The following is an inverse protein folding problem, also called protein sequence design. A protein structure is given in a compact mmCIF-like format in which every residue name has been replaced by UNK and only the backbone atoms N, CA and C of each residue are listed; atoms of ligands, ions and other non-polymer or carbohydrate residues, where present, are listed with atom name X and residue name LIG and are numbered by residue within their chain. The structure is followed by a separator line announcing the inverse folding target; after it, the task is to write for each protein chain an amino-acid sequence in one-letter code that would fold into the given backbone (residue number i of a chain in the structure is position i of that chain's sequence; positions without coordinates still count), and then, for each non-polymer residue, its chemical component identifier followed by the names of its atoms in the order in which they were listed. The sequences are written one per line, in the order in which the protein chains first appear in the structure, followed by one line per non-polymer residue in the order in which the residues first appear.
data_IF_949667394368
#
_entry.id   IF_949667394368
#
_cell.length_a   1.000
_cell.length_b   1.000
_cell.length_c   1.000
_cell.angle_alpha   90.00
_cell.angle_beta   90.00
_cell.angle_gamma   90.00
#
_symmetry.space_group_name_H-M   'P 1'
#
loop_
_entity.id
_entity.type
_entity.pdbx_description
1 polymer ?
#
# COMPACT_ATOMS: atom_id res chain seq x y z
N UNK A 1 37.24 26.40 14.11
CA UNK A 1 36.42 25.55 14.78
C UNK A 1 36.62 24.00 14.46
N UNK A 2 36.40 22.85 15.49
CA UNK A 2 37.50 22.24 15.72
C UNK A 2 36.40 21.01 14.84
N UNK A 3 37.27 20.81 13.38
CA UNK A 3 36.77 19.73 12.71
C UNK A 3 36.51 18.59 13.32
N UNK A 4 37.18 18.07 14.13
CA UNK A 4 36.95 16.85 15.15
C UNK A 4 35.70 16.78 16.28
N UNK A 5 34.94 18.00 16.10
CA UNK A 5 33.68 17.88 17.08
C UNK A 5 32.20 17.89 16.17
N UNK A 6 32.83 18.76 14.64
CA UNK A 6 31.78 18.15 13.79
C UNK A 6 31.78 16.95 13.17
N UNK A 7 33.00 16.33 12.96
CA UNK A 7 32.94 14.78 12.55
C UNK A 7 32.57 13.81 13.65
N UNK A 8 32.37 14.37 14.88
CA UNK A 8 31.45 13.65 16.15
C UNK A 8 30.17 13.61 15.84
N UNK A 9 29.94 14.72 15.38
CA UNK A 9 28.60 14.75 15.13
C UNK A 9 27.47 14.18 14.53
N UNK A 10 28.06 14.61 13.09
CA UNK A 10 27.50 13.80 12.18
C UNK A 10 27.57 12.01 12.47
N UNK A 11 28.71 12.09 13.26
CA UNK A 11 28.25 10.35 13.37
C UNK A 11 27.47 9.75 14.05
N UNK A 12 27.13 10.92 15.25
CA UNK A 12 25.90 10.28 15.90
C UNK A 12 24.48 10.68 15.40
N UNK A 13 24.42 11.79 14.74
CA UNK A 13 23.58 11.48 13.43
C UNK A 13 23.52 10.91 12.81
N UNK A 14 24.07 10.18 12.00
CA UNK A 14 24.15 9.15 11.50
C UNK A 14 23.38 7.82 12.14
N UNK A 15 23.60 7.88 13.39
CA UNK A 15 23.52 6.32 14.13
C UNK A 15 22.07 6.83 14.74
N UNK A 16 21.71 7.87 14.70
CA UNK A 16 20.12 8.40 14.99
C UNK A 16 19.31 8.02 14.11
N UNK A 17 19.51 8.45 12.58
CA UNK A 17 19.11 7.84 11.99
C UNK A 17 18.47 6.34 11.31
N UNK A 18 19.75 6.01 11.95
CA UNK A 18 19.63 3.94 11.53
C UNK A 18 18.39 3.52 12.88
N UNK A 19 19.16 4.18 13.70
CA UNK A 19 18.19 3.53 15.24
C UNK A 19 16.60 4.25 14.68
N UNK A 20 16.12 4.97 14.25
CA UNK A 20 14.83 5.35 13.95
C UNK A 20 14.28 4.65 13.41
N UNK A 21 15.38 4.22 12.12
CA UNK A 21 14.88 3.28 11.01
C UNK A 21 14.11 2.01 11.39
N UNK A 22 15.44 1.18 12.40
CA UNK A 22 15.33 0.04 13.39
C UNK A 22 13.72 0.00 13.96
N UNK A 23 13.57 1.65 14.41
CA UNK A 23 12.36 1.22 15.54
C UNK A 23 10.94 1.46 14.57
N UNK A 24 10.87 1.97 13.33
CA UNK A 24 9.70 2.05 13.08
C UNK A 24 9.86 0.20 12.51
N UNK A 25 10.88 0.03 11.81
CA UNK A 25 10.54 -1.53 11.31
C UNK A 25 10.30 -2.59 12.30
N UNK A 26 11.02 -2.21 13.16
CA UNK A 26 10.14 -3.13 14.63
C UNK A 26 9.14 -3.24 14.82
N UNK A 27 8.21 -1.89 14.98
CA UNK A 27 7.00 -1.21 14.59
C UNK A 27 6.15 -2.41 14.21
N UNK A 28 6.34 -2.09 12.88
CA UNK A 28 5.72 -2.64 11.47
C UNK A 28 5.89 -4.50 11.51
N UNK A 29 7.07 -4.77 12.29
CA UNK A 29 7.16 -6.10 12.35
C UNK A 29 6.09 -7.15 13.13
N UNK A 30 5.84 -6.38 14.22
CA UNK A 30 4.99 -6.76 15.34
C UNK A 30 3.19 -6.32 14.70
N UNK A 31 2.34 -7.48 14.95
CA UNK A 31 2.63 -9.01 15.67
C UNK A 31 3.25 -9.20 13.65
N UNK A 32 4.37 -10.45 13.76
CA UNK A 32 4.88 -11.92 13.03
C UNK A 32 3.72 -11.91 12.32
N UNK A 33 3.32 -12.03 10.93
CA UNK A 33 2.15 -12.48 10.34
C UNK A 33 2.44 -12.41 8.86
N UNK A 34 3.51 -13.64 8.90
CA UNK A 34 3.69 -14.10 7.30
C UNK A 34 2.57 -14.12 6.41
N UNK A 35 1.39 -15.01 6.67
CA UNK A 35 0.24 -15.54 6.11
C UNK A 35 -0.52 -14.13 5.80
N UNK A 36 -0.68 -13.47 6.59
CA UNK A 36 -1.34 -11.71 5.92
C UNK A 36 -1.09 -11.21 4.88
N UNK A 37 -1.56 -10.75 4.12
CA UNK A 37 -1.72 -9.99 2.88
C UNK A 37 -1.49 -8.74 3.02
N UNK A 38 -2.46 -8.53 4.09
CA UNK A 38 -2.54 -6.81 4.57
C UNK A 38 -1.22 -6.40 5.71
N UNK A 39 -0.86 -7.76 6.25
CA UNK A 39 1.02 -7.61 6.97
C UNK A 39 1.98 -7.35 6.03
N UNK A 40 2.08 -8.42 4.86
CA UNK A 40 2.95 -8.40 4.16
C UNK A 40 2.82 -6.78 3.26
N UNK A 41 1.68 -6.25 2.85
CA UNK A 41 1.53 -4.24 2.50
C UNK A 41 2.44 -4.14 3.14
N UNK A 42 1.83 -3.98 4.04
CA UNK A 42 2.26 -2.94 5.36
C UNK A 42 3.00 -2.76 5.34
N UNK A 43 4.19 -3.69 5.32
CA UNK A 43 5.76 -4.23 5.60
C UNK A 43 6.41 -3.56 4.52
N UNK A 44 5.45 -4.11 3.63
CA UNK A 44 7.20 -3.36 2.01
C UNK A 44 6.66 -1.53 2.14
N UNK A 45 5.46 -1.62 2.22
CA UNK A 45 5.28 -0.34 2.38
C UNK A 45 6.29 0.51 3.36
N UNK A 46 6.23 0.22 4.64
CA UNK A 46 6.62 0.83 6.16
C UNK A 46 8.37 0.96 5.12
N UNK A 47 9.21 -0.73 4.93
CA UNK A 47 10.45 -0.47 4.18
C UNK A 47 11.04 0.49 2.75
N UNK A 48 9.71 0.71 1.61
CA UNK A 48 9.85 1.75 1.16
C UNK A 48 9.73 3.07 1.32
N UNK A 49 8.79 3.34 2.08
CA UNK A 49 8.86 4.71 2.71
C UNK A 49 9.52 5.41 3.55
N UNK A 50 10.02 4.80 4.31
CA UNK A 50 11.07 4.92 5.27
C UNK A 50 12.85 4.76 5.02
N UNK A 51 12.85 4.41 3.59
CA UNK A 51 14.41 4.18 3.13
C UNK A 51 15.35 5.56 3.04
N UNK A 52 14.02 6.28 2.91
CA UNK A 52 15.07 7.84 2.82
C UNK A 52 16.22 7.96 4.41
N UNK A 53 15.70 7.35 5.30
CA UNK A 53 15.91 7.53 6.37
C UNK A 53 17.71 7.05 6.66
N UNK A 54 17.46 5.54 6.52
CA UNK A 54 18.97 5.39 6.53
C UNK A 54 19.81 5.87 5.28
N UNK A 55 19.17 5.87 4.31
CA UNK A 55 20.19 6.63 2.88
C UNK A 55 20.22 7.83 3.74
N UNK A 56 19.79 8.68 4.81
CA UNK A 56 20.18 10.00 4.84
C UNK A 56 21.25 10.07 6.00
N UNK A 57 21.17 9.08 6.78
CA UNK A 57 22.57 8.05 7.71
C UNK A 57 23.20 7.85 6.97
N UNK A 58 23.54 6.95 6.05
CA UNK A 58 24.41 6.75 4.86
C UNK A 58 25.27 7.83 4.94
N UNK A 59 24.37 9.18 4.38
CA UNK A 59 24.90 10.31 3.75
C UNK A 59 26.02 10.86 4.61
N UNK A 60 25.11 11.40 5.74
CA UNK A 60 26.09 11.97 6.63
C UNK A 60 27.29 11.45 7.17
N UNK A 61 27.46 9.74 7.56
CA UNK A 61 27.97 9.15 7.30
C UNK A 61 29.59 9.07 6.32
N UNK A 62 29.17 9.28 4.84
CA UNK A 62 29.93 9.56 4.20
C UNK A 62 30.33 10.92 4.42
N UNK A 63 30.09 11.80 3.90
CA UNK A 63 30.57 13.24 4.66
C UNK A 63 31.34 12.98 5.97
N UNK A 64 31.03 12.62 6.86
CA UNK A 64 31.73 12.17 7.95
C UNK A 64 33.54 11.47 7.82
N UNK A 65 33.08 10.70 7.07
CA UNK A 65 34.07 10.14 6.44
C UNK A 65 35.07 10.77 5.57
N UNK A 66 34.65 11.84 4.91
CA UNK A 66 35.50 12.67 4.22
C UNK A 66 36.13 14.50 4.67
N UNK A 67 35.51 14.16 5.83
CA UNK A 67 36.27 15.37 6.52
C UNK A 67 37.18 14.36 7.56
N UNK A 68 36.93 13.50 8.16
CA UNK A 68 38.27 13.23 9.04
C UNK A 68 37.87 11.28 9.04
N UNK A 69 39.17 10.91 8.14
CA UNK A 69 39.14 9.42 7.58
C UNK A 69 39.57 8.73 8.87
N UNK A 70 38.88 8.55 9.88
CA UNK A 70 38.93 7.23 10.74
C UNK A 70 38.83 6.34 10.66
N UNK A 71 39.89 5.14 11.34
CA UNK A 71 39.70 4.12 10.77
C UNK A 71 38.25 3.08 11.34
N UNK A 72 37.76 4.06 11.77
CA UNK A 72 36.51 3.00 12.71
C UNK A 72 34.90 3.66 11.51
N UNK A 73 35.06 4.89 11.12
CA UNK A 73 34.39 5.55 10.09
C UNK A 73 34.38 4.48 8.38
N UNK A 74 35.90 4.27 8.26
CA UNK A 74 36.01 3.05 7.42
C UNK A 74 35.51 2.14 7.38
N UNK A 75 35.80 1.40 8.66
CA UNK A 75 34.74 0.01 8.93
C UNK A 75 33.75 0.14 8.59
N UNK A 76 32.72 1.19 9.76
CA UNK A 76 31.46 0.86 9.20
C UNK A 76 30.91 1.14 7.87
N UNK A 77 31.69 2.07 7.20
CA UNK A 77 31.43 2.25 5.88
C UNK A 77 31.34 0.77 4.73
N UNK A 78 32.18 0.26 4.82
CA UNK A 78 33.02 -1.24 4.90
C UNK A 78 31.61 -2.07 4.89
N UNK A 79 30.75 -1.98 6.60
CA UNK A 79 30.19 -2.87 6.65
C UNK A 79 28.61 -2.79 5.96
N UNK A 80 28.69 -1.42 6.04
CA UNK A 80 27.69 -1.21 5.25
C UNK A 80 27.72 -1.35 3.71
N UNK A 81 28.37 -1.13 2.98
CA UNK A 81 28.87 -1.52 1.12
C UNK A 81 28.75 -3.35 1.46
N UNK A 82 29.08 -4.09 2.47
CA UNK A 82 28.89 -5.27 2.37
C UNK A 82 26.66 -5.74 2.39
N UNK A 83 26.53 -4.77 3.04
CA UNK A 83 24.61 -4.89 2.71
C UNK A 83 23.95 -4.58 1.92
N UNK A 84 24.63 -3.38 1.39
CA UNK A 84 24.30 -2.50 0.25
C UNK A 84 23.74 -3.87 -1.44
N UNK A 85 24.28 -5.00 -1.40
CA UNK A 85 24.02 -5.55 -2.66
C UNK A 85 22.99 -6.83 -2.12
N UNK A 86 23.10 -7.37 -0.92
CA UNK A 86 21.66 -7.77 -0.47
C UNK A 86 20.22 -6.95 -0.28
N UNK A 87 20.60 -6.11 0.32
CA UNK A 87 19.80 -4.90 0.64
C UNK A 87 18.95 -4.59 -1.24
N UNK A 88 19.75 -4.27 -2.20
CA UNK A 88 19.42 -3.94 -3.34
C UNK A 88 18.60 -5.00 -4.11
N UNK A 89 19.03 -6.12 -3.83
CA UNK A 89 18.62 -7.58 -4.27
C UNK A 89 17.21 -7.56 -4.00
N UNK A 90 17.07 -7.04 -2.05
CA UNK A 90 15.72 -7.56 -1.68
C UNK A 90 15.02 -6.32 -2.31
N UNK A 91 15.28 -4.76 -2.15
CA UNK A 91 14.47 -4.45 -2.82
C UNK A 91 14.22 -4.62 -4.00
N UNK A 92 14.89 -4.87 -4.97
CA UNK A 92 14.31 -5.51 -6.27
C UNK A 92 13.25 -6.59 -6.22
N UNK A 93 13.92 -7.72 -5.44
CA UNK A 93 12.50 -8.42 -5.12
C UNK A 93 11.03 -8.47 -4.47
N UNK A 94 11.33 -7.30 -4.00
CA UNK A 94 9.71 -6.53 -3.48
C UNK A 94 8.92 -5.87 -4.68
N UNK A 95 9.63 -5.72 -5.74
CA UNK A 95 8.50 -5.42 -6.73
C UNK A 95 7.60 -6.40 -7.44
N UNK A 96 8.15 -7.58 -7.52
CA UNK A 96 7.34 -8.99 -7.81
C UNK A 96 6.47 -9.52 -6.76
N UNK A 97 6.94 -9.33 -5.43
CA UNK A 97 6.02 -9.50 -4.22
C UNK A 97 5.12 -8.65 -4.25
N UNK A 98 5.42 -7.26 -4.33
CA UNK A 98 4.07 -6.60 -3.96
C UNK A 98 3.02 -6.76 -5.15
N UNK A 99 3.01 -7.30 -6.72
CA UNK A 99 3.01 -7.86 -7.82
C UNK A 99 2.11 -8.69 -7.25
N UNK A 100 2.22 -9.86 -6.27
CA UNK A 100 1.75 -10.89 -6.04
C UNK A 100 0.40 -10.55 -4.77
N UNK A 101 1.21 -9.27 -4.02
CA UNK A 101 0.14 -9.11 -2.77
C UNK A 101 -1.21 -8.13 -3.37
N UNK A 102 -0.59 -7.00 -3.91
CA UNK A 102 -1.99 -6.23 -4.47
C UNK A 102 -2.86 -6.83 -5.52
N UNK A 103 -2.60 -8.18 -6.55
CA UNK A 103 -3.39 -8.74 -7.31
C UNK A 103 -4.35 -9.78 -6.22
N UNK A 104 -3.42 -10.09 -5.46
CA UNK A 104 -4.61 -11.36 -4.58
C UNK A 104 -5.37 -10.25 -3.49
N UNK A 105 -4.88 -9.35 -2.84
CA UNK A 105 -5.72 -8.52 -2.14
C UNK A 105 -7.06 -7.69 -3.09
N UNK A 106 -7.00 -7.48 -4.45
CA UNK A 106 -7.95 -6.92 -5.63
C UNK A 106 -8.74 -8.03 -6.28
N UNK A 107 -8.22 -9.56 -6.02
CA UNK A 107 -9.33 -10.39 -6.23
C UNK A 107 -9.90 -10.85 -4.93
N UNK A 108 -9.52 -10.50 -3.45
CA UNK A 108 -10.10 -10.49 -2.81
C UNK A 108 -11.22 -9.79 -2.29
N UNK A 109 -10.91 -8.50 -2.60
CA UNK A 109 -12.29 -7.10 -2.27
C UNK A 109 -12.91 -7.46 -3.46
N UNK A 110 -12.63 -8.23 -4.75
CA UNK A 110 -13.66 -8.58 -5.80
C UNK A 110 -14.73 -9.59 -5.34
N UNK A 111 -14.11 -10.54 -4.91
CA UNK A 111 -15.07 -12.19 -4.50
C UNK A 111 -15.30 -11.11 -3.24
N UNK A 112 -15.29 -10.62 -2.02
CA UNK A 112 -16.28 -9.91 -1.50
C UNK A 112 -17.28 -9.07 -1.69
N UNK A 113 -16.95 -7.90 -2.79
CA UNK A 113 -17.98 -7.47 -3.41
C UNK A 113 -18.83 -8.21 -4.20
N UNK A 114 -18.59 -9.43 -4.80
CA UNK A 114 -19.56 -10.08 -5.83
C UNK A 114 -20.41 -11.05 -4.64
N UNK A 115 -20.37 -11.13 -3.54
CA UNK A 115 -20.47 -12.42 -2.61
C UNK A 115 -21.22 -10.91 -1.99
N UNK A 116 -21.02 -10.30 -1.58
CA UNK A 116 -22.22 -9.39 -1.20
C UNK A 116 -23.19 -8.49 -2.30
N UNK A 117 -23.22 -8.75 -3.51
CA UNK A 117 -24.16 -8.79 -4.60
C UNK A 117 -24.78 -9.14 -4.99
N UNK A 118 -24.56 -10.59 -4.85
CA UNK A 118 -25.20 -11.64 -4.75
C UNK A 118 -26.43 -11.75 -3.79
N UNK A 119 -25.79 -11.37 -2.39
CA UNK A 119 -27.39 -11.27 -1.48
C UNK A 119 -28.24 -10.40 -1.09
N UNK A 120 -27.66 -9.52 -2.20
CA UNK A 120 -28.47 -8.07 -2.61
C UNK A 120 -29.29 -7.82 -3.45
N UNK A 121 -29.15 -8.72 -4.72
CA UNK A 121 -29.50 -8.97 -5.80
C UNK A 121 -30.85 -9.93 -5.73
N UNK A 122 -29.91 -11.60 -4.87
CA UNK A 122 -31.20 -12.06 -4.05
C UNK A 122 -32.59 -11.79 -2.95
N UNK A 123 -31.97 -10.52 -2.80
CA UNK A 123 -33.38 -10.11 -1.58
C UNK A 123 -34.04 -9.15 -2.74
N UNK A 124 -33.18 -8.38 -3.65
CA UNK A 124 -34.13 -7.71 -4.94
C UNK A 124 -35.03 -8.54 -5.93
N UNK A 125 -34.54 -9.81 -6.04
CA UNK A 125 -35.23 -10.29 -6.73
C UNK A 125 -36.56 -10.88 -6.03
N UNK A 126 -36.36 -11.22 -4.81
CA UNK A 126 -37.55 -12.21 -3.70
C UNK A 126 -38.38 -11.23 -3.81
N UNK A 127 -38.26 -9.20 -3.46
CA UNK A 127 -38.62 -8.44 -3.17
C UNK A 127 -39.86 -8.43 -4.35
N UNK A 128 -38.92 -7.88 -5.49
CA UNK A 128 -39.54 -7.91 -6.91
C UNK A 128 -40.73 -9.13 -7.20
N UNK A 129 -40.62 -10.65 -7.04
CA UNK A 129 -41.51 -11.58 -7.13
C UNK A 129 -42.25 -11.17 -6.10
N UNK A 130 -42.46 -10.76 -4.60
CA UNK A 130 -43.71 -10.66 -3.61
C UNK A 130 -44.43 -9.43 -4.30
N UNK A 131 -43.75 -8.40 -4.70
CA UNK A 131 -44.76 -7.24 -4.93
C UNK A 131 -45.22 -7.35 -6.36
N UNK A 132 -44.86 -8.26 -7.28
CA UNK A 132 -45.31 -8.57 -8.46
C UNK A 132 -46.65 -9.57 -8.52
N UNK A 133 -46.41 -10.69 -7.36
CA UNK A 133 -47.51 -11.74 -6.69
C UNK A 133 -49.07 -10.76 -5.72
N UNK A 134 -48.51 -9.78 -4.96
CA UNK A 134 -49.62 -9.10 -4.64
C UNK A 134 -50.55 -8.60 -5.67
N UNK A 135 -51.42 -8.78 -5.42
CA UNK A 135 -53.21 -9.01 -5.98
C UNK A 135 -53.75 -7.60 -5.22
N UNK A 136 -53.52 -7.05 -3.52
CA UNK A 136 -54.59 -6.12 -3.06
C UNK A 136 -53.33 -5.47 -2.67
N UNK A 137 -53.78 -4.04 -2.19
CA UNK A 137 -53.29 -2.88 -1.89
C UNK A 137 -52.28 -3.42 -0.04
N UNK A 138 -53.19 -4.39 0.42
CA UNK A 138 -52.59 -4.74 2.07
C UNK A 138 -51.62 -5.70 1.35
N UNK A 139 -50.98 -6.67 0.89
CA UNK A 139 -50.56 -7.37 0.26
C UNK A 139 -49.35 -6.70 -0.12
N UNK A 140 -49.42 -5.72 -0.87
CA UNK A 140 -48.28 -4.60 -1.22
C UNK A 140 -47.92 -4.54 0.33
N UNK A 141 -48.09 -3.48 0.50
CA UNK A 141 -48.17 -3.26 2.22
C UNK A 141 -46.99 -4.05 2.60
N UNK A 142 -48.06 -5.10 3.13
CA UNK A 142 -47.19 -5.58 3.96
C UNK A 142 -46.11 -6.53 3.54
N UNK A 143 -45.94 -6.64 1.98
CA UNK A 143 -44.29 -7.31 1.12
C UNK A 143 -43.11 -6.18 1.40
N UNK A 144 -43.80 -4.51 1.93
CA UNK A 144 -42.89 -3.28 1.86
C UNK A 144 -42.37 -3.15 3.19
N UNK A 145 -43.25 -3.84 4.50
CA UNK A 145 -43.14 -3.77 5.77
C UNK A 145 -41.66 -3.30 6.32
N UNK A 146 -40.29 -4.01 5.22
CA UNK A 146 -39.19 -4.00 6.27
C UNK A 146 -38.11 -3.51 5.04
N UNK A 147 -39.12 -2.21 4.00
CA UNK A 147 -37.88 -1.51 3.60
C UNK A 147 -38.11 0.35 4.25
N UNK A 148 -37.66 1.32 4.01
CA UNK A 148 -37.48 2.22 4.98
C UNK A 148 -38.84 3.01 4.67
N UNK A 149 -39.28 3.47 6.06
CA UNK A 149 -40.82 3.88 6.08
C UNK A 149 -41.38 4.84 4.93
N UNK A 150 -40.31 5.95 4.77
CA UNK A 150 -40.61 6.75 3.22
C UNK A 150 -40.99 6.42 2.27
N UNK A 151 -40.57 5.05 2.03
CA UNK A 151 -41.07 4.21 0.92
C UNK A 151 -42.62 3.83 0.86
N UNK A 152 -42.60 3.52 2.22
CA UNK A 152 -43.95 2.84 2.76
C UNK A 152 -45.50 3.73 2.57
N UNK A 153 -44.65 5.17 3.16
CA UNK A 153 -46.13 5.87 3.24
C UNK A 153 -46.22 6.67 2.01
N UNK A 154 -45.06 6.52 1.00
CA UNK A 154 -45.39 7.05 -0.47
C UNK A 154 -46.36 6.00 -1.54
N UNK A 155 -45.85 4.68 -0.98
CA UNK A 155 -46.42 3.82 -1.56
C UNK A 155 -48.03 3.70 -1.06
N UNK A 156 -48.63 4.22 -0.28
CA UNK A 156 -49.98 4.07 0.88
C UNK A 156 -50.63 5.34 0.05
N UNK A 157 -50.32 6.44 -0.31
CA UNK A 157 -50.82 7.59 -0.54
C UNK A 157 -51.17 7.38 -2.43
N UNK A 158 -50.77 6.27 -2.85
CA UNK A 158 -50.93 6.08 -4.05
C UNK A 158 -51.69 4.87 -5.01
N UNK A 159 -52.50 5.41 -5.85
CA UNK A 159 -53.73 3.80 -6.37
C UNK A 159 -52.69 2.80 -6.53
N UNK A 160 -53.33 1.63 -6.37
CA UNK A 160 -52.50 0.07 -6.25
C UNK A 160 -51.51 -0.32 -7.58
N UNK A 161 -51.87 0.26 -8.69
CA UNK A 161 -51.25 -0.09 -10.15
C UNK A 161 -50.35 1.08 -10.75
N UNK A 162 -50.42 2.05 -9.59
CA UNK A 162 -49.39 3.05 -9.83
C UNK A 162 -48.31 3.04 -8.79
N UNK A 163 -48.64 2.71 -7.37
CA UNK A 163 -48.17 1.96 -6.50
C UNK A 163 -46.82 1.17 -6.65
N UNK A 164 -47.17 -0.12 -7.20
CA UNK A 164 -46.68 -0.97 -7.86
C UNK A 164 -45.68 -0.51 -8.89
N UNK A 165 -45.74 -0.02 -9.82
CA UNK A 165 -45.14 0.38 -10.57
C UNK A 165 -44.10 1.56 -10.26
N UNK A 166 -44.26 2.57 -9.80
CA UNK A 166 -42.95 3.05 -8.88
C UNK A 166 -42.60 2.54 -8.06
N UNK A 167 -43.04 0.72 -7.09
CA UNK A 167 -41.76 0.22 -6.32
C UNK A 167 -40.81 -0.22 -7.29
N UNK A 168 -41.76 -0.79 -8.24
CA UNK A 168 -40.62 -1.71 -9.29
C UNK A 168 -39.57 -0.77 -10.01
N UNK A 169 -40.35 0.31 -10.53
CA UNK A 169 -38.97 1.34 -11.41
C UNK A 169 -37.87 1.81 -10.13
N UNK A 170 -38.15 1.36 -9.10
CA UNK A 170 -37.51 1.85 -8.19
C UNK A 170 -35.78 0.62 -7.67
N UNK A 171 -36.93 -0.41 -7.43
CA UNK A 171 -35.87 -1.94 -7.83
C UNK A 171 -34.98 -2.01 -8.81
N UNK A 172 -35.43 -1.15 -9.85
CA UNK A 172 -34.88 -1.53 -11.43
C UNK A 172 -33.75 -0.62 -11.39
N UNK A 173 -34.05 0.68 -10.92
CA UNK A 173 -32.77 1.83 -10.41
C UNK A 173 -32.08 1.62 -9.75
N UNK A 174 -32.08 1.21 -8.69
CA UNK A 174 -31.34 0.73 -7.18
C UNK A 174 -30.53 -0.72 -8.22
N UNK A 175 -30.98 -1.78 -8.78
CA UNK A 175 -30.09 -2.68 -9.26
C UNK A 175 -29.09 -2.31 -10.09
N UNK A 176 -29.64 -0.94 -11.16
CA UNK A 176 -28.53 -0.59 -11.85
C UNK A 176 -27.73 0.30 -11.47
N UNK A 177 -27.88 1.10 -10.31
CA UNK A 177 -26.93 1.65 -9.44
C UNK A 177 -25.95 0.55 -8.52
N UNK A 178 -26.58 -0.54 -8.23
CA UNK A 178 -25.67 -1.14 -7.61
C UNK A 178 -24.29 -1.45 -8.47
N UNK A 179 -24.89 -1.92 -9.78
CA UNK A 179 -24.21 -2.50 -10.75
C UNK A 179 -23.29 -1.94 -11.40
N UNK A 180 -23.83 -0.24 -11.20
CA UNK A 180 -22.50 0.52 -11.48
C UNK A 180 -21.37 0.98 -10.67
N UNK A 181 -21.78 0.89 -9.50
CA UNK A 181 -21.29 1.04 -8.35
C UNK A 181 -19.85 0.16 -7.70
N UNK A 182 -20.75 -1.33 -8.04
CA UNK A 182 -19.79 -1.97 -8.05
C UNK A 182 -18.51 -1.93 -9.23
N UNK A 183 -19.25 -2.12 -10.70
CA UNK A 183 -17.98 -1.23 -11.80
C UNK A 183 -17.03 0.08 -11.49
N UNK A 184 -17.68 0.88 -10.76
CA UNK A 184 -17.01 2.06 -10.39
C UNK A 184 -16.36 1.76 -9.31
N UNK A 185 -15.96 1.10 -7.84
CA UNK A 185 -15.26 0.54 -6.73
C UNK A 185 -13.82 -0.09 -7.63
N UNK A 186 -14.59 -1.27 -8.66
CA UNK A 186 -13.47 -2.16 -9.07
C UNK A 186 -12.19 -1.07 -9.91
N UNK A 187 -12.93 -0.23 -10.70
CA UNK A 187 -11.75 0.42 -11.28
C UNK A 187 -10.81 1.81 -10.02
N UNK A 188 -11.50 2.10 -9.43
CA UNK A 188 -10.54 2.94 -8.09
C UNK A 188 -9.57 2.08 -7.74
N UNK A 189 -10.14 0.78 -7.05
CA UNK A 189 -9.25 0.07 -6.10
C UNK A 189 -8.17 -0.56 -7.36
N UNK A 190 -7.89 -0.79 -8.44
CA UNK A 190 -7.29 -1.49 -9.36
C UNK A 190 -5.96 0.05 -9.66
N UNK A 191 -6.49 1.21 -9.84
CA UNK A 191 -5.84 2.06 -10.00
C UNK A 191 -5.46 3.01 -8.91
N UNK A 192 -5.68 2.80 -7.69
CA UNK A 192 -4.83 2.99 -6.49
C UNK A 192 -3.87 1.79 -6.47
N UNK A 193 -4.13 0.70 -6.89
CA UNK A 193 -3.01 -0.38 -6.76
C UNK A 193 -1.53 -0.01 -7.84
N UNK A 194 -2.45 -0.05 -8.78
CA UNK A 194 -1.09 0.44 -9.68
C UNK A 194 -0.15 1.86 -9.45
N UNK A 195 -1.09 2.73 -9.17
CA UNK A 195 -0.54 4.00 -8.53
C UNK A 195 1.00 3.67 -7.79
N UNK A 196 0.37 3.22 -6.50
CA UNK A 196 1.29 2.69 -5.42
C UNK A 196 2.15 1.51 -5.51
N UNK A 197 2.06 1.00 -6.92
CA UNK A 197 2.91 -0.14 -7.45
C UNK A 197 4.36 0.42 -7.99
N UNK A 198 3.46 1.68 -8.73
CA UNK A 198 4.33 2.22 -9.73
C UNK A 198 5.58 3.44 -9.03
N UNK A 199 4.98 3.48 -7.64
CA UNK A 199 5.29 4.45 -7.31
C UNK A 199 6.48 3.94 -5.97
N UNK A 200 6.45 2.69 -5.75
CA UNK A 200 7.14 1.83 -4.83
C UNK A 200 7.84 1.44 -6.10
N UNK A 201 7.68 0.94 -7.35
CA UNK A 201 9.09 0.46 -7.91
C UNK A 201 9.98 1.46 -8.20
N UNK A 202 9.62 2.61 -8.89
CA UNK A 202 10.06 3.99 -8.86
C UNK A 202 11.54 4.14 -7.70
N UNK A 203 10.69 3.97 -6.33
CA UNK A 203 11.68 4.38 -5.18
C UNK A 203 12.55 3.33 -5.31
N UNK A 204 12.28 1.52 -5.54
CA UNK A 204 12.97 0.98 -4.65
C UNK A 204 14.46 0.84 -5.69
N UNK A 205 13.72 1.44 -7.30
CA UNK A 205 14.65 1.29 -8.29
C UNK A 205 15.79 2.64 -8.45
N UNK A 206 15.57 3.83 -7.46
CA UNK A 206 16.62 4.42 -7.06
C UNK A 206 17.19 3.95 -6.01
N UNK A 207 16.46 3.64 -5.10
CA UNK A 207 17.51 3.20 -4.18
C UNK A 207 18.46 2.20 -4.49
N UNK A 208 18.13 1.40 -4.97
CA UNK A 208 18.87 0.40 -6.37
C UNK A 208 20.05 0.90 -6.47
N UNK A 209 19.59 1.85 -7.50
CA UNK A 209 20.34 2.80 -8.38
C UNK A 209 21.59 3.28 -7.40
N UNK A 210 21.28 4.34 -6.03
CA UNK A 210 22.30 5.02 -5.22
C UNK A 210 22.98 4.38 -4.96
N UNK A 211 22.10 2.83 -3.93
CA UNK A 211 23.21 1.81 -3.38
C UNK A 211 24.18 1.10 -4.28
N UNK A 212 23.76 1.17 -6.18
CA UNK A 212 25.11 0.63 -6.84
C UNK A 212 25.52 1.35 -7.11
N UNK A 213 25.74 2.76 -7.19
CA UNK A 213 26.88 3.90 -7.43
C UNK A 213 27.55 4.34 -6.56
N UNK A 214 27.20 4.15 -5.25
CA UNK A 214 27.70 4.28 -4.02
C UNK A 214 28.96 3.29 -4.05
N UNK A 215 28.40 2.06 -4.17
CA UNK A 215 29.68 0.61 -4.51
C UNK A 215 30.54 0.97 -5.45
N UNK A 216 30.13 1.38 -6.88
CA UNK A 216 30.99 2.02 -8.25
C UNK A 216 31.97 3.04 -7.73
N UNK A 217 31.57 4.18 -7.27
CA UNK A 217 32.42 5.40 -6.83
C UNK A 217 33.59 4.94 -6.00
N UNK A 218 33.58 3.83 -4.97
CA UNK A 218 34.28 3.31 -4.14
C UNK A 218 35.36 2.25 -4.83
N UNK A 219 35.34 1.22 -5.56
CA UNK A 219 36.18 0.81 -6.79
C UNK A 219 37.08 1.72 -7.66
N UNK A 220 36.35 3.18 -7.95
CA UNK A 220 37.42 3.66 -8.46
C UNK A 220 38.29 5.09 -7.57
N UNK A 221 38.18 4.72 -6.13
CA UNK A 221 39.07 5.39 -5.52
C UNK A 221 40.21 4.56 -5.06
N UNK A 222 40.17 3.19 -4.95
CA UNK A 222 40.86 1.98 -4.94
C UNK A 222 42.12 2.04 -6.08
N UNK A 223 41.64 2.42 -7.25
CA UNK A 223 42.84 2.46 -8.24
C UNK A 223 43.80 3.17 -8.62
N UNK A 224 42.84 4.06 -7.75
CA UNK A 224 43.71 5.69 -7.87
C UNK A 224 44.45 5.83 -6.62
N UNK A 225 45.50 5.01 -5.39
CA UNK A 225 46.13 5.40 -4.91
C UNK A 225 47.33 4.56 -5.59
N UNK A 226 48.82 5.81 -5.76
CA UNK A 226 49.76 5.16 -6.69
C UNK A 226 50.66 5.00 -5.28
N UNK A 227 50.89 3.35 -5.57
CA UNK A 227 52.11 2.86 -4.79
C UNK A 227 52.98 3.98 -4.48
N UNK A 228 53.59 4.34 -3.33
CA UNK A 228 54.68 4.74 -3.07
C UNK A 228 55.74 3.90 -3.47
N UNK A 229 56.66 4.55 -4.78
CA UNK A 229 57.67 3.71 -4.38
C UNK A 229 58.56 4.79 -3.76
N UNK A 230 59.11 3.72 -2.72
CA UNK A 230 60.36 4.52 -1.84
C UNK A 230 61.63 4.41 -2.54
N UNK A 231 62.59 4.46 -3.16
CA UNK A 231 63.88 4.46 -3.85
C UNK A 231 64.53 5.45 -3.04
#
# INVERSE_FOLDING_TARGET
MDEGLLAISLRTISRGFFLIYMIVLVRQLLPINLFDLTWIQGLISALINNAAIPLGGLAFLLISALISPKVRTVRLLLFASRWALPAAIGFLLLIPLQGYVSFAAVNRQQAAAIGQSNVVDTQLNNLTQQITAAKTQEDLLASIRGLPPALVERASALPFDQAKREILSRIETEQMNLANRQRSQLTTVRWGAAKEMIGNALAALVLAWVLFKARLSRIGMVFFEPIPFES
#
